data_IF_881257997953
#
_entry.id   IF_881257997953
#
_cell.length_a   1.000
_cell.length_b   1.000
_cell.length_c   1.000
_cell.angle_alpha   90.00
_cell.angle_beta   90.00
_cell.angle_gamma   90.00
#
_symmetry.space_group_name_H-M   'P 1'
#
loop_
_entity.id
_entity.type
_entity.pdbx_description
1 polymer ?
#
# COMPACT_ATOMS: atom_id res chain seq x y z
N UNK A 1 -66.23 -27.34 -14.16
CA UNK A 1 -65.72 -26.60 -13.30
C UNK A 1 -64.59 -26.98 -12.92
N UNK A 2 -63.57 -26.14 -13.47
CA UNK A 2 -62.02 -26.16 -12.92
C UNK A 2 -60.91 -25.62 -12.34
N UNK A 3 -60.48 -26.06 -11.05
CA UNK A 3 -59.17 -25.41 -11.72
C UNK A 3 -58.15 -26.24 -10.78
N UNK A 4 -57.23 -27.09 -12.48
CA UNK A 4 -55.83 -27.17 -12.29
C UNK A 4 -54.44 -26.67 -10.85
N UNK A 5 -54.00 -27.68 -10.24
CA UNK A 5 -52.73 -26.63 -9.80
C UNK A 5 -51.79 -27.61 -9.89
N UNK A 6 -51.04 -27.23 -10.81
CA UNK A 6 -49.24 -27.93 -10.92
C UNK A 6 -48.43 -28.15 -9.97
N UNK A 7 -48.22 -29.20 -9.74
CA UNK A 7 -47.08 -29.37 -8.45
C UNK A 7 -45.39 -29.71 -9.36
N UNK A 8 -44.91 -28.29 -9.24
CA UNK A 8 -43.31 -28.61 -9.91
C UNK A 8 -42.12 -29.13 -9.23
N UNK A 9 -41.71 -29.72 -9.78
CA UNK A 9 -40.32 -30.43 -9.28
C UNK A 9 -39.72 -29.67 -7.90
N UNK A 10 -39.15 -30.25 -6.87
CA UNK A 10 -38.24 -29.33 -6.23
C UNK A 10 -37.01 -28.73 -7.01
N UNK A 11 -37.09 -27.41 -6.07
CA UNK A 11 -35.80 -26.84 -6.53
C UNK A 11 -34.47 -27.44 -6.10
N UNK A 12 -33.51 -27.67 -6.63
CA UNK A 12 -31.93 -27.91 -6.39
C UNK A 12 -31.39 -27.04 -5.80
N UNK A 13 -31.14 -27.01 -5.04
CA UNK A 13 -30.32 -26.27 -3.71
C UNK A 13 -29.09 -26.29 -4.42
N UNK A 14 -28.36 -25.21 -5.00
CA UNK A 14 -26.92 -25.50 -5.58
C UNK A 14 -26.25 -24.95 -4.27
N UNK A 15 -25.97 -25.56 -3.18
CA UNK A 15 -24.96 -25.40 -1.96
C UNK A 15 -23.91 -24.70 -2.80
N UNK A 16 -23.95 -23.33 -2.49
CA UNK A 16 -22.16 -22.88 -2.83
C UNK A 16 -20.98 -23.20 -2.19
N UNK A 17 -20.29 -23.25 -2.89
CA UNK A 17 -18.56 -23.99 -2.43
C UNK A 17 -17.83 -23.09 -1.92
N UNK A 18 -18.19 -22.98 -0.20
CA UNK A 18 -17.33 -21.65 0.13
C UNK A 18 -15.85 -22.81 0.13
N UNK A 19 -14.86 -22.61 -0.39
CA UNK A 19 -13.80 -22.81 -0.17
C UNK A 19 -13.40 -22.60 1.20
N UNK A 20 -12.91 -23.76 1.69
CA UNK A 20 -12.69 -23.28 3.34
C UNK A 20 -10.80 -22.95 3.03
N UNK A 21 -10.79 -21.80 3.40
CA UNK A 21 -9.17 -21.13 3.16
C UNK A 21 -8.72 -21.53 4.17
N UNK A 22 -7.63 -22.90 4.15
CA UNK A 22 -7.09 -23.18 5.02
C UNK A 22 -6.04 -22.45 5.82
N UNK A 23 -6.50 -21.24 6.43
CA UNK A 23 -5.67 -20.64 7.27
C UNK A 23 -4.92 -21.65 8.42
N UNK A 24 -3.53 -21.00 7.57
CA UNK A 24 -2.14 -21.98 8.30
C UNK A 24 -1.07 -21.04 8.53
N UNK A 25 -1.04 -19.65 9.53
CA UNK A 25 -0.90 -18.80 10.33
C UNK A 25 0.88 -19.16 10.41
N UNK A 26 0.75 -20.05 11.42
CA UNK A 26 2.46 -20.22 11.18
C UNK A 26 3.45 -20.04 9.96
N UNK A 27 2.72 -21.00 9.15
CA UNK A 27 3.37 -21.62 8.24
C UNK A 27 2.97 -20.31 6.76
N UNK A 28 2.38 -19.67 6.92
CA UNK A 28 2.54 -18.00 6.40
C UNK A 28 3.52 -17.47 6.97
N UNK A 29 3.92 -17.34 7.86
CA UNK A 29 5.06 -16.57 8.49
C UNK A 29 6.07 -17.22 8.37
N UNK A 30 6.32 -18.70 8.52
CA UNK A 30 7.53 -18.83 7.54
C UNK A 30 7.96 -18.94 6.16
N UNK A 31 7.07 -19.04 5.32
CA UNK A 31 6.97 -18.92 4.02
C UNK A 31 7.26 -17.39 3.73
N UNK A 32 6.78 -16.13 4.43
CA UNK A 32 6.76 -15.01 4.29
C UNK A 32 8.47 -14.66 4.90
N UNK A 33 9.02 -14.82 5.76
CA UNK A 33 10.23 -14.76 6.39
C UNK A 33 11.32 -15.35 5.19
N UNK A 34 11.14 -17.09 4.83
CA UNK A 34 11.79 -16.87 3.49
C UNK A 34 11.78 -16.15 2.48
N UNK A 35 10.71 -15.97 2.22
CA UNK A 35 10.89 -14.90 1.03
C UNK A 35 11.35 -13.62 0.90
N UNK A 36 11.67 -12.85 2.54
CA UNK A 36 12.47 -11.59 2.67
C UNK A 36 13.54 -12.30 2.43
N UNK A 37 14.01 -13.21 3.16
CA UNK A 37 15.47 -13.61 3.04
C UNK A 37 16.27 -13.84 1.71
N UNK A 38 14.98 -14.14 0.62
CA UNK A 38 15.12 -14.44 -0.69
C UNK A 38 15.34 -13.15 -1.58
N UNK A 39 14.34 -12.41 -0.78
CA UNK A 39 14.29 -10.87 -1.69
C UNK A 39 15.92 -10.20 -0.87
N UNK A 40 16.14 -10.05 0.34
CA UNK A 40 17.44 -9.53 0.57
C UNK A 40 18.63 -10.40 0.00
N UNK A 41 18.86 -11.68 -0.57
CA UNK A 41 19.68 -12.09 -1.44
C UNK A 41 19.54 -11.98 -2.50
N UNK A 42 18.71 -11.47 -3.13
CA UNK A 42 18.50 -10.73 -4.65
C UNK A 42 18.02 -11.87 -5.99
N UNK A 43 17.33 -12.86 -4.96
CA UNK A 43 16.23 -13.99 -5.62
C UNK A 43 15.33 -13.97 -5.97
N UNK A 44 14.83 -12.48 -6.92
CA UNK A 44 13.25 -12.49 -6.65
C UNK A 44 12.52 -12.94 -7.05
N UNK A 45 11.96 -14.00 -8.42
CA UNK A 45 11.30 -14.84 -8.70
C UNK A 45 11.29 -15.69 -7.71
N UNK A 46 12.41 -16.44 -6.83
CA UNK A 46 12.10 -17.42 -5.42
C UNK A 46 11.47 -16.74 -4.46
N UNK A 47 11.59 -15.46 -4.15
CA UNK A 47 10.90 -14.89 -3.07
C UNK A 47 9.30 -14.14 -3.43
N UNK A 48 9.08 -13.85 -4.88
CA UNK A 48 7.58 -13.83 -5.04
C UNK A 48 6.97 -15.21 -4.85
N UNK A 49 7.38 -16.53 -5.55
CA UNK A 49 7.00 -17.77 -5.44
C UNK A 49 6.37 -17.88 -3.82
N UNK A 50 7.33 -17.50 -2.93
CA UNK A 50 7.13 -17.88 -1.49
C UNK A 50 6.18 -16.68 -0.94
N UNK A 51 6.06 -15.66 -1.63
CA UNK A 51 5.26 -14.70 -0.93
C UNK A 51 3.58 -15.29 -1.38
N UNK A 52 3.23 -15.77 -2.67
CA UNK A 52 2.30 -16.38 -3.39
C UNK A 52 1.77 -17.37 -2.55
N UNK A 53 2.77 -18.38 -1.79
CA UNK A 53 2.51 -19.79 -1.48
C UNK A 53 2.21 -18.93 0.38
N UNK A 54 2.48 -17.72 0.85
CA UNK A 54 2.14 -17.69 2.09
C UNK A 54 1.00 -17.08 2.40
N UNK A 55 0.88 -15.87 1.28
CA UNK A 55 -0.58 -14.79 1.34
C UNK A 55 -1.74 -15.52 1.65
N UNK A 56 -2.04 -16.36 1.06
CA UNK A 56 -3.09 -17.99 1.04
C UNK A 56 -3.57 -18.77 2.43
N UNK A 57 -2.33 -18.31 2.97
CA UNK A 57 -2.61 -18.84 4.34
C UNK A 57 -2.84 -18.37 5.81
N UNK A 58 -2.13 -17.01 5.05
CA UNK A 58 -2.43 -16.03 6.31
C UNK A 58 -3.67 -15.83 7.04
N UNK A 59 -4.06 -15.79 8.07
CA UNK A 59 -5.51 -15.52 8.75
C UNK A 59 -5.40 -14.06 8.28
N UNK A 60 -6.48 -13.37 7.82
CA UNK A 60 -6.78 -12.40 7.37
C UNK A 60 -6.37 -11.04 8.23
N UNK A 61 -6.74 -11.30 9.35
CA UNK A 61 -6.99 -10.85 10.96
C UNK A 61 -5.34 -10.60 11.25
N UNK A 62 -4.79 -11.10 11.07
CA UNK A 62 -3.01 -11.15 11.63
C UNK A 62 -2.23 -10.36 11.40
N UNK A 63 -1.91 -9.19 12.06
CA UNK A 63 -0.95 -8.21 12.16
C UNK A 63 0.00 -7.72 11.34
N UNK A 64 0.71 -9.30 11.06
CA UNK A 64 1.99 -9.23 9.87
C UNK A 64 1.18 -9.36 8.69
N UNK A 65 -0.08 -9.25 8.08
CA UNK A 65 -0.44 -9.48 6.54
C UNK A 65 -0.21 -7.84 5.60
N UNK A 66 -0.34 -7.07 6.58
CA UNK A 66 0.32 -5.87 5.78
C UNK A 66 1.45 -5.66 5.11
N UNK A 67 2.48 -6.12 6.32
CA UNK A 67 4.23 -6.12 6.07
C UNK A 67 4.41 -7.26 4.59
N UNK A 68 3.19 -8.33 4.70
CA UNK A 68 3.54 -9.48 3.48
C UNK A 68 3.00 -8.70 1.94
N UNK A 69 2.36 -8.22 2.35
CA UNK A 69 1.48 -7.54 1.14
C UNK A 69 2.76 -6.36 0.81
N UNK A 70 3.19 -5.30 1.69
CA UNK A 70 4.18 -4.57 1.59
C UNK A 70 5.49 -4.84 0.77
N UNK A 71 5.92 -5.77 1.48
CA UNK A 71 7.49 -6.70 1.04
C UNK A 71 7.16 -7.29 -0.59
N UNK A 72 6.24 -7.62 -0.54
CA UNK A 72 5.80 -8.73 -1.72
C UNK A 72 5.72 -7.34 -3.06
N UNK A 73 5.18 -6.33 -2.74
CA UNK A 73 5.33 -5.65 -3.47
C UNK A 73 6.53 -5.02 -4.11
N UNK A 74 7.40 -4.77 -3.40
CA UNK A 74 8.68 -4.41 -3.53
C UNK A 74 9.51 -5.63 -4.21
N UNK A 75 9.45 -6.41 -4.00
CA UNK A 75 9.71 -7.76 -5.07
C UNK A 75 9.02 -7.84 -6.21
N UNK A 76 8.01 -7.47 -6.11
CA UNK A 76 7.07 -7.41 -7.68
C UNK A 76 7.64 -5.76 -8.56
N UNK A 77 8.00 -4.85 -8.03
CA UNK A 77 8.69 -3.95 -8.32
C UNK A 77 10.17 -4.50 -9.28
N UNK A 78 10.72 -4.73 -8.21
CA UNK A 78 12.16 -5.36 -8.42
C UNK A 78 12.08 -6.46 -9.93
N UNK A 79 10.75 -7.07 -10.30
CA UNK A 79 10.57 -7.65 -11.44
C UNK A 79 10.39 -7.17 -12.37
N UNK A 80 9.94 -5.76 -12.23
CA UNK A 80 8.87 -5.02 -13.44
C UNK A 80 7.75 -5.28 -13.47
N UNK A 81 6.73 -5.85 -12.34
CA UNK A 81 5.24 -6.16 -12.49
C UNK A 81 4.89 -5.28 -11.63
N UNK A 82 5.14 -3.65 -12.39
CA UNK A 82 4.38 -2.55 -11.02
C UNK A 82 2.52 -2.96 -11.02
N UNK A 83 2.04 -2.93 -12.17
CA UNK A 83 0.49 -2.99 -11.87
C UNK A 83 -0.03 -3.88 -10.72
N UNK A 84 1.08 -5.27 -10.84
CA UNK A 84 0.73 -5.91 -9.69
C UNK A 84 1.04 -5.40 -8.07
N UNK A 85 2.18 -4.91 -8.48
CA UNK A 85 3.03 -4.37 -7.25
C UNK A 85 2.03 -3.43 -6.41
N UNK A 86 1.39 -2.30 -7.05
CA UNK A 86 0.29 -1.58 -7.08
C UNK A 86 -1.04 -2.17 -6.42
N UNK A 87 -1.15 -3.13 -6.74
CA UNK A 87 -2.72 -3.64 -6.06
C UNK A 87 -1.92 -4.57 -4.63
N UNK A 88 -1.13 -5.07 -4.68
CA UNK A 88 -0.44 -5.40 -2.86
C UNK A 88 -0.29 -4.63 -2.14
N UNK A 89 0.03 -3.10 -2.98
CA UNK A 89 0.04 -1.96 -1.73
C UNK A 89 -1.32 -1.73 -1.33
N UNK A 90 -2.20 -1.92 -2.18
CA UNK A 90 -3.54 -1.28 -1.75
C UNK A 90 -3.87 -2.32 -0.77
N UNK A 91 -3.30 -3.90 -1.14
CA UNK A 91 -4.05 -4.43 0.16
C UNK A 91 -3.28 -4.56 1.42
N UNK A 92 -2.15 -3.98 1.49
CA UNK A 92 -1.37 -3.61 2.49
C UNK A 92 -1.61 -2.42 3.78
N UNK A 93 -2.22 -1.48 2.78
CA UNK A 93 -3.03 -0.27 3.30
C UNK A 93 -4.40 -0.84 3.92
N UNK A 94 -5.18 -1.72 2.97
CA UNK A 94 -6.26 -2.16 3.38
C UNK A 94 -6.65 -3.01 4.79
N UNK A 95 -5.20 -4.00 4.65
CA UNK A 95 -4.61 -4.75 6.25
C UNK A 95 -4.73 -3.86 6.91
N UNK A 96 -4.14 -2.69 7.33
CA UNK A 96 -3.77 -1.80 8.46
C UNK A 96 -5.28 -1.47 9.26
N UNK A 97 -5.85 -0.58 8.04
CA UNK A 97 -7.03 -0.20 8.04
C UNK A 97 -8.18 -0.73 8.64
N UNK A 98 -8.45 -2.36 8.18
CA UNK A 98 -9.15 -3.43 8.42
C UNK A 98 -8.96 -3.42 10.19
N UNK A 99 -7.56 -3.38 10.37
CA UNK A 99 -7.26 -3.73 11.95
C UNK A 99 -7.63 -2.69 13.14
N UNK A 100 -7.94 -1.60 12.37
CA UNK A 100 -8.70 -0.30 13.19
C UNK A 100 -7.72 0.84 13.34
N UNK A 101 -6.58 0.27 12.63
CA UNK A 101 -5.52 1.75 12.93
C UNK A 101 -6.01 2.93 11.77
N UNK A 102 -5.93 3.87 12.80
CA UNK A 102 -6.35 5.17 12.47
C UNK A 102 -5.48 6.03 11.14
N UNK A 103 -6.01 6.69 10.34
CA UNK A 103 -5.21 7.53 9.29
C UNK A 103 -4.02 8.07 9.78
N UNK A 104 -3.97 8.42 10.79
CA UNK A 104 -2.63 9.00 11.56
C UNK A 104 -1.49 8.63 11.99
N UNK A 105 -2.09 6.89 12.08
CA UNK A 105 -1.33 5.73 12.75
C UNK A 105 0.10 5.38 12.25
N UNK A 106 1.42 5.49 12.78
CA UNK A 106 2.45 4.83 11.38
C UNK A 106 2.28 3.88 10.91
N UNK A 107 1.49 2.72 10.88
CA UNK A 107 1.54 1.78 10.03
C UNK A 107 1.14 2.38 8.88
N UNK A 108 -0.59 2.89 8.96
CA UNK A 108 -0.87 3.59 7.98
C UNK A 108 -0.46 4.23 7.56
N UNK A 109 0.16 5.15 7.87
CA UNK A 109 1.43 6.48 7.19
C UNK A 109 2.69 5.61 6.16
N UNK A 110 3.05 4.85 6.61
CA UNK A 110 3.96 4.26 6.06
C UNK A 110 3.61 3.51 5.15
N UNK A 111 2.24 3.12 4.66
CA UNK A 111 1.46 2.59 4.20
C UNK A 111 0.74 3.00 2.54
N UNK A 112 0.75 4.21 3.29
CA UNK A 112 0.22 5.34 2.01
C UNK A 112 1.16 5.98 1.27
N UNK A 113 2.36 6.22 2.02
CA UNK A 113 3.52 6.75 1.37
C UNK A 113 4.13 5.75 0.53
N UNK A 114 4.19 4.75 0.68
CA UNK A 114 4.71 3.45 -0.35
C UNK A 114 3.72 3.92 -1.61
N UNK A 115 2.21 3.35 -1.43
CA UNK A 115 0.89 3.22 -2.51
C UNK A 115 1.21 4.76 -3.16
N UNK A 116 1.58 5.87 -2.30
CA UNK A 116 1.50 7.51 -3.37
C UNK A 116 2.99 7.49 -4.04
N UNK A 117 3.89 6.61 -3.50
CA UNK A 117 4.99 6.88 -4.39
C UNK A 117 5.07 6.04 -5.46
N UNK A 118 4.39 4.88 -5.71
CA UNK A 118 3.95 3.73 -6.31
C UNK A 118 3.49 4.46 -7.48
N UNK A 119 1.84 4.91 -7.36
CA UNK A 119 1.28 6.27 -8.43
C UNK A 119 1.78 7.14 -8.67
N UNK A 120 2.33 8.22 -7.53
CA UNK A 120 3.39 9.25 -8.60
C UNK A 120 4.46 8.75 -9.60
N UNK A 121 5.37 7.33 -9.10
CA UNK A 121 6.40 7.05 -9.87
C UNK A 121 5.60 6.25 -11.64
N UNK A 122 4.19 6.04 -11.25
CA UNK A 122 3.93 5.29 -12.21
C UNK A 122 2.70 6.09 -13.22
N UNK A 123 3.14 7.63 -13.15
CA UNK A 123 2.49 8.69 -13.67
C UNK A 123 0.95 9.38 -13.57
N UNK A 124 0.63 8.51 -12.29
CA UNK A 124 -0.79 9.24 -11.67
C UNK A 124 -0.63 9.89 -10.49
N UNK A 125 -0.33 10.88 -10.65
CA UNK A 125 0.26 11.54 -9.49
C UNK A 125 -1.73 12.36 -9.02
N UNK A 126 -2.91 12.36 -9.71
CA UNK A 126 -3.96 12.67 -8.78
C UNK A 126 -4.16 11.27 -7.77
N UNK A 127 -3.90 9.90 -8.04
CA UNK A 127 -4.40 9.21 -7.72
C UNK A 127 -3.41 9.06 -6.39
N UNK A 128 -2.10 9.45 -6.63
CA UNK A 128 -1.13 9.44 -5.37
C UNK A 128 -1.62 10.17 -4.47
N UNK A 129 -2.20 11.74 -4.89
CA UNK A 129 -2.45 12.30 -3.73
C UNK A 129 -4.01 12.45 -3.05
N UNK A 130 -4.88 10.94 -3.73
CA UNK A 130 -5.72 11.14 -2.85
C UNK A 130 -5.77 10.28 -2.29
N UNK A 131 -4.50 9.23 -2.43
CA UNK A 131 -3.94 8.30 -1.38
C UNK A 131 -3.26 9.02 -0.91
N UNK A 132 -3.14 9.97 -0.57
CA UNK A 132 -1.96 10.93 0.65
C UNK A 132 -3.30 11.38 1.31
N UNK A 133 -4.47 12.16 1.01
CA UNK A 133 -4.82 12.98 1.41
C UNK A 133 -5.61 12.69 2.89
N UNK A 134 -6.25 11.25 3.38
CA UNK A 134 -6.62 11.06 4.68
C UNK A 134 -5.71 11.41 5.87
N UNK A 135 -4.33 10.56 5.56
CA UNK A 135 -3.31 10.98 6.15
C UNK A 135 -2.60 11.99 7.22
N UNK A 136 -2.58 13.17 5.49
CA UNK A 136 -1.74 14.53 5.77
C UNK A 136 -2.84 15.34 6.33
N UNK A 137 -4.19 15.03 6.36
CA UNK A 137 -5.81 15.51 7.30
C UNK A 137 -5.48 15.31 8.58
N UNK A 138 -5.02 14.10 8.86
CA UNK A 138 -4.97 13.57 10.15
C UNK A 138 -3.83 13.83 10.86
N UNK A 139 -2.41 13.29 10.52
CA UNK A 139 -1.12 13.77 10.64
C UNK A 139 -0.64 14.84 10.20
N UNK A 140 -1.38 16.44 9.89
CA UNK A 140 -0.80 17.10 8.64
C UNK A 140 0.77 17.57 8.90
N UNK A 141 1.78 17.07 10.21
CA UNK A 141 2.98 17.51 10.25
C UNK A 141 3.75 16.22 10.27
N UNK A 142 3.53 15.01 9.71
CA UNK A 142 4.29 14.00 10.02
C UNK A 142 5.03 14.10 8.19
N UNK A 143 6.38 13.68 8.79
CA UNK A 143 7.60 14.25 7.62
C UNK A 143 8.07 13.36 6.60
N UNK A 144 7.40 12.30 6.52
CA UNK A 144 7.48 11.13 5.43
C UNK A 144 6.25 11.08 4.36
N UNK A 145 5.13 11.89 4.72
CA UNK A 145 3.74 11.93 4.07
C UNK A 145 3.78 13.14 3.04
N UNK A 146 4.39 13.98 3.71
CA UNK A 146 4.99 15.48 3.23
C UNK A 146 5.73 15.57 2.48
N UNK A 147 6.98 14.62 2.32
CA UNK A 147 8.24 14.37 1.65
C UNK A 147 7.00 14.07 -0.30
N UNK A 148 5.95 13.01 -0.02
CA UNK A 148 5.93 12.76 -1.40
C UNK A 148 5.01 13.54 -1.82
N UNK A 149 3.81 14.07 -0.74
CA UNK A 149 3.01 15.16 -1.09
C UNK A 149 3.39 16.28 -2.31
N UNK A 150 5.13 16.81 -1.35
CA UNK A 150 5.46 17.76 -2.16
C UNK A 150 5.59 17.64 -3.55
N UNK A 151 6.10 16.00 -3.83
CA UNK A 151 6.09 15.77 -5.06
C UNK A 151 5.54 15.45 -6.12
N UNK A 152 4.19 14.92 -5.38
CA UNK A 152 3.15 14.65 -5.83
C UNK A 152 2.64 16.24 -6.68
N UNK A 153 2.26 17.04 -5.53
CA UNK A 153 1.54 18.38 -5.68
C UNK A 153 2.57 18.94 -7.15
N UNK A 154 4.15 18.77 -6.66
CA UNK A 154 5.16 19.18 -8.16
C UNK A 154 4.71 18.86 -9.39
N UNK A 155 4.30 17.52 -9.46
CA UNK A 155 4.40 17.49 -10.72
C UNK A 155 2.81 17.26 -10.90
N UNK A 156 1.48 17.48 -10.48
CA UNK A 156 0.49 18.31 -10.94
C UNK A 156 0.87 19.83 -11.42
N UNK A 157 1.89 20.47 -11.32
CA UNK A 157 1.99 21.75 -11.38
C UNK A 157 1.53 23.07 -10.45
N UNK A 158 1.09 22.06 -9.17
CA UNK A 158 0.99 23.04 -8.00
C UNK A 158 2.10 23.67 -7.22
N UNK A 159 3.44 24.03 -7.68
CA UNK A 159 4.30 24.33 -7.22
C UNK A 159 4.31 25.42 -6.05
N UNK A 160 2.95 26.40 -5.43
CA UNK A 160 3.26 27.39 -4.07
C UNK A 160 2.89 26.09 -3.04
N UNK A 161 2.02 25.14 -3.28
CA UNK A 161 1.25 24.48 -2.17
C UNK A 161 2.82 22.68 -1.89
N UNK A 162 3.30 22.40 -3.27
CA UNK A 162 4.51 21.57 -2.70
C UNK A 162 5.55 22.13 -2.92
N UNK A 163 5.71 23.44 -2.70
CA UNK A 163 7.21 24.45 -1.83
C UNK A 163 6.34 24.15 -0.43
N UNK A 164 4.95 24.47 -0.06
CA UNK A 164 4.53 24.36 1.56
C UNK A 164 5.23 23.09 2.11
N UNK A 165 4.19 21.61 1.33
CA UNK A 165 4.56 20.86 1.45
C UNK A 165 6.26 20.00 1.93
N UNK A 166 7.22 20.87 1.24
CA UNK A 166 8.59 20.58 1.52
C UNK A 166 8.88 21.08 1.98
N UNK A 167 8.76 22.22 3.05
CA UNK A 167 9.23 23.31 4.22
C UNK A 167 8.09 22.34 5.00
N UNK A 168 7.41 21.59 5.31
CA UNK A 168 6.65 21.11 6.21
C UNK A 168 7.36 19.51 6.75
N UNK A 169 7.87 18.92 5.74
CA UNK A 169 8.94 18.06 5.31
C UNK A 169 10.46 17.58 6.28
N UNK A 170 11.03 18.86 5.45
CA UNK A 170 12.00 19.74 6.04
C UNK A 170 11.89 19.78 7.69
N UNK A 171 11.10 20.86 8.18
CA UNK A 171 11.10 21.66 9.61
C UNK A 171 10.25 20.28 10.28
N UNK A 172 10.06 19.16 9.88
CA UNK A 172 9.02 18.15 11.10
C UNK A 172 9.95 16.61 11.30
N UNK A 173 11.72 17.20 10.04
CA UNK A 173 12.60 15.67 10.10
C UNK A 173 12.71 15.56 11.29
N UNK A 174 12.59 14.05 11.44
CA UNK A 174 13.07 13.48 12.95
C UNK A 174 14.52 13.47 13.20
N UNK A 175 15.59 13.83 12.26
CA UNK A 175 16.99 14.23 13.23
C UNK A 175 17.33 15.67 11.83
N UNK A 176 17.99 16.47 12.29
CA UNK A 176 18.86 17.54 11.60
C UNK A 176 19.37 16.74 10.33
N UNK A 177 20.13 15.92 10.26
CA UNK A 177 20.71 14.96 9.39
C UNK A 177 19.57 14.48 8.19
N UNK A 178 18.62 14.12 8.84
CA UNK A 178 17.60 13.74 8.00
C UNK A 178 16.25 14.72 7.44
N UNK A 179 16.94 16.04 7.77
CA UNK A 179 16.42 17.35 7.37
C UNK A 179 17.29 17.63 5.82
N UNK A 180 18.76 17.73 6.26
CA UNK A 180 19.82 18.22 5.26
C UNK A 180 19.23 16.69 3.90
N UNK A 181 19.22 15.75 4.32
CA UNK A 181 18.95 14.51 3.54
C UNK A 181 17.53 15.07 2.56
N UNK A 182 16.57 15.47 3.18
CA UNK A 182 14.97 16.00 2.96
C UNK A 182 15.09 17.04 1.63
N UNK A 183 16.33 18.42 2.20
CA UNK A 183 16.61 19.24 1.44
C UNK A 183 17.35 19.15 0.08
N UNK A 184 18.30 18.09 0.34
CA UNK A 184 18.35 17.77 -1.36
C UNK A 184 18.04 16.86 -2.03
N UNK A 185 16.68 15.65 -1.60
CA UNK A 185 16.12 14.90 -2.20
C UNK A 185 14.50 15.88 -2.81
N UNK A 186 14.42 17.26 -2.25
CA UNK A 186 13.07 18.13 -2.61
C UNK A 186 13.53 19.40 -3.38
N UNK A 187 15.10 19.39 -3.41
CA UNK A 187 15.95 20.24 -4.48
C UNK A 187 14.73 20.95 -5.74
N UNK A 188 14.74 20.10 -6.00
CA UNK A 188 13.87 20.85 -7.33
C UNK A 188 12.57 21.48 -7.00
N UNK A 189 11.54 20.42 -5.72
CA UNK A 189 10.23 20.94 -5.43
C UNK A 189 10.74 22.63 -5.33
N UNK A 190 11.78 22.85 -4.54
CA UNK A 190 12.47 23.78 -3.68
C UNK A 190 12.51 25.00 -4.21
N UNK A 191 13.43 24.96 -5.67
CA UNK A 191 14.01 25.65 -6.67
C UNK A 191 12.86 26.10 -7.80
N UNK A 192 11.77 25.58 -8.03
CA UNK A 192 10.97 26.22 -9.17
C UNK A 192 10.50 27.06 -8.61
N UNK A 193 10.22 27.91 -10.26
CA UNK A 193 9.79 29.31 -10.09
C UNK A 193 8.13 29.17 -9.09
N UNK A 194 7.62 30.30 -8.00
CA UNK A 194 6.51 30.46 -8.04
C UNK A 194 5.58 31.09 -9.48
N UNK A 195 4.95 29.91 -9.95
CA UNK A 195 3.90 29.98 -11.58
C UNK A 195 2.66 31.33 -11.15
#
# INVERSE_FOLDING_TARGET
MVPVRRTGPPVRTTASISGIQMIDQPRAAELAREAFDQWEAGHHEQSRLLYEAAIPLADPQHWGLSAYHGEYACVLNELGKHDQATVQLKKSLAAELTQGNAEGAPAVLIARYFLAEQLLRHGAPELALEALTPSTSSAPNHWLTRVVEAHVLFALNRRCEAKVAAALAISNAPTPAKGEELKLNLGQVLSAPDE
#
